data_IF_569284850998
#
_entry.id   IF_569284850998
#
_cell.length_a   1.000
_cell.length_b   1.000
_cell.length_c   1.000
_cell.angle_alpha   90.00
_cell.angle_beta   90.00
_cell.angle_gamma   90.00
#
_symmetry.space_group_name_H-M   'P 1'
#
loop_
_entity.id
_entity.type
_entity.pdbx_description
1 polymer ?
#
# COMPACT_ATOMS: atom_id res chain seq x y z
N UNK A 1 -5.25 27.36 0.05
CA UNK A 1 -5.35 26.93 -1.46
C UNK A 1 -5.95 25.60 -0.84
N UNK A 2 -6.84 24.80 -1.47
CA UNK A 2 -7.37 23.32 -0.71
C UNK A 2 -6.71 22.30 -1.85
N UNK A 3 -5.83 21.56 -1.54
CA UNK A 3 -4.82 20.71 -1.51
C UNK A 3 -5.40 19.31 -2.00
N UNK A 4 -6.62 19.15 -2.46
CA UNK A 4 -7.62 18.24 -1.82
C UNK A 4 -7.11 16.55 -2.87
N UNK A 5 -6.25 17.17 -4.03
CA UNK A 5 -6.23 16.18 -5.40
C UNK A 5 -4.56 16.41 -6.03
N UNK A 6 -4.12 17.19 -5.44
CA UNK A 6 -2.55 17.57 -6.01
C UNK A 6 -1.71 16.34 -5.56
N UNK A 7 -1.99 15.83 -4.35
CA UNK A 7 -0.80 14.62 -4.25
C UNK A 7 -2.17 13.46 -4.07
N UNK A 8 -1.74 12.31 -4.84
CA UNK A 8 -2.19 11.45 -4.78
C UNK A 8 -3.47 10.64 -3.58
N UNK A 9 -4.59 10.79 -3.48
CA UNK A 9 -5.07 10.72 -2.08
C UNK A 9 -5.16 8.76 -1.90
N UNK A 10 -4.92 8.81 -0.14
CA UNK A 10 -5.54 7.32 -0.30
C UNK A 10 -6.96 7.11 0.42
N UNK A 11 -6.70 6.21 -0.87
CA UNK A 11 -8.11 5.44 -1.44
C UNK A 11 -8.32 4.47 -0.69
N UNK A 12 -9.47 4.54 0.25
CA UNK A 12 -9.93 3.10 0.97
C UNK A 12 -11.20 2.72 1.25
N UNK A 13 -10.80 1.36 1.33
CA UNK A 13 -12.71 0.42 1.47
C UNK A 13 -13.13 0.85 2.62
N UNK A 14 -14.52 1.76 2.64
CA UNK A 14 -15.02 2.09 3.84
C UNK A 14 -15.96 0.58 4.97
N UNK A 15 -16.05 -0.41 3.82
CA UNK A 15 -16.94 -1.67 4.19
C UNK A 15 -15.40 -2.09 5.38
N UNK A 16 -14.39 -2.51 4.65
CA UNK A 16 -13.26 -2.94 5.48
C UNK A 16 -12.41 -2.19 6.61
N UNK A 17 -12.18 -0.48 6.64
CA UNK A 17 -12.42 0.28 7.77
C UNK A 17 -13.53 -0.11 8.71
N UNK A 18 -14.93 -0.16 8.20
CA UNK A 18 -16.07 -0.36 9.13
C UNK A 18 -15.66 -1.78 9.83
N UNK A 19 -15.24 -3.03 9.65
CA UNK A 19 -15.01 -4.25 10.38
C UNK A 19 -13.47 -4.21 11.25
N UNK A 20 -12.74 -3.81 10.50
CA UNK A 20 -11.38 -3.84 11.07
C UNK A 20 -10.26 -2.83 11.44
N UNK A 21 -11.50 -1.28 11.76
CA UNK A 21 -10.81 -0.28 11.89
C UNK A 21 -9.93 1.07 10.71
N UNK A 22 -10.32 1.87 11.01
CA UNK A 22 -9.88 3.15 10.14
C UNK A 22 -7.78 2.72 9.66
N UNK A 23 -7.06 2.39 11.31
CA UNK A 23 -5.46 3.14 11.03
C UNK A 23 -5.47 1.55 10.44
N UNK A 24 -6.29 0.57 10.86
CA UNK A 24 -5.75 -0.39 10.35
C UNK A 24 -5.99 -0.91 9.13
N UNK A 25 -7.06 -0.22 8.18
CA UNK A 25 -7.36 -0.27 6.79
C UNK A 25 -6.33 0.32 6.52
N UNK A 26 -5.77 1.72 6.69
CA UNK A 26 -4.37 2.32 6.25
C UNK A 26 -3.50 1.48 6.09
N UNK A 27 -3.27 1.10 7.49
CA UNK A 27 -2.36 -0.04 6.83
C UNK A 27 -2.09 -1.07 6.18
N UNK A 28 -3.06 -1.78 6.13
CA UNK A 28 -3.36 -2.59 5.12
C UNK A 28 -3.46 -2.05 3.68
N UNK A 29 -4.06 -1.04 3.08
CA UNK A 29 -4.11 -0.66 1.66
C UNK A 29 -2.77 -0.13 1.52
N UNK A 30 -1.26 0.66 2.86
CA UNK A 30 -0.07 0.98 2.27
C UNK A 30 0.58 -0.41 1.48
N UNK A 31 0.66 -2.05 2.50
CA UNK A 31 0.93 -2.68 2.19
C UNK A 31 1.05 -3.49 1.08
N UNK A 32 -1.00 -3.44 0.75
CA UNK A 32 -1.48 -3.81 -0.66
C UNK A 32 -1.20 -2.41 -1.68
N UNK A 33 -0.78 -1.49 -1.81
CA UNK A 33 -0.62 -0.45 -2.52
C UNK A 33 1.22 -1.02 -3.28
N UNK A 34 2.21 -1.08 -2.18
CA UNK A 34 3.37 -1.77 -2.55
C UNK A 34 3.43 -2.91 -3.08
N UNK A 35 2.71 -3.56 -2.51
CA UNK A 35 2.65 -4.80 -3.26
C UNK A 35 2.08 -5.01 -4.75
N UNK A 36 1.41 -4.36 -4.92
CA UNK A 36 1.03 -4.26 -6.46
C UNK A 36 1.54 -3.39 -7.29
N UNK A 37 2.79 -2.27 -7.13
CA UNK A 37 3.86 -1.91 -7.20
C UNK A 37 4.57 -3.21 -7.65
N UNK A 38 5.16 -3.73 -7.10
CA UNK A 38 6.33 -4.91 -7.12
C UNK A 38 6.25 -6.22 -8.35
N UNK A 39 4.62 -6.01 -8.42
CA UNK A 39 3.72 -7.15 -8.57
C UNK A 39 4.07 -6.45 -10.33
N UNK A 40 3.43 -5.61 -10.48
CA UNK A 40 3.91 -4.66 -12.00
C UNK A 40 5.15 -4.39 -12.34
N UNK A 41 6.09 -4.14 -11.60
CA UNK A 41 7.14 -3.82 -12.20
C UNK A 41 7.90 -5.24 -11.87
N UNK A 42 7.37 -6.79 -11.61
CA UNK A 42 8.37 -7.37 -11.39
C UNK A 42 9.56 -7.73 -10.52
N UNK A 43 9.14 -6.95 -9.81
CA UNK A 43 10.44 -6.38 -8.32
C UNK A 43 10.12 -7.23 -7.16
N UNK A 44 11.37 -8.12 -6.56
CA UNK A 44 11.10 -8.86 -5.32
C UNK A 44 10.20 -9.94 -4.98
N UNK A 45 10.29 -10.86 -6.20
CA UNK A 45 9.78 -11.87 -6.33
C UNK A 45 10.93 -12.80 -5.69
N UNK A 46 10.46 -13.70 -4.87
CA UNK A 46 10.95 -14.45 -3.72
C UNK A 46 10.49 -15.53 -3.43
N UNK A 47 10.61 -16.80 -3.61
CA UNK A 47 10.08 -18.20 -2.98
C UNK A 47 8.62 -18.31 -3.75
N UNK A 48 8.53 -17.97 -4.63
CA UNK A 48 6.89 -18.12 -5.71
C UNK A 48 6.00 -16.45 -5.14
N UNK A 49 6.31 -15.93 -4.45
CA UNK A 49 5.83 -14.20 -3.48
C UNK A 49 6.51 -13.31 -4.13
N UNK A 50 5.44 -12.04 -3.60
CA UNK A 50 6.18 -10.85 -3.83
C UNK A 50 6.24 -10.53 -2.53
N UNK A 51 7.47 -9.71 -2.13
CA UNK A 51 7.75 -9.30 -0.95
C UNK A 51 7.61 -7.34 -0.88
N UNK A 52 7.55 -6.96 0.01
CA UNK A 52 7.52 -5.68 0.48
C UNK A 52 8.83 -5.22 1.18
N UNK A 53 9.60 -4.28 0.98
CA UNK A 53 10.81 -4.47 1.52
C UNK A 53 12.00 -3.52 0.90
N UNK A 54 12.50 -2.21 1.75
CA UNK A 54 13.60 -1.25 0.86
C UNK A 54 14.93 -1.80 1.77
N UNK A 55 15.65 -1.73 0.94
CA UNK A 55 17.41 -1.76 1.22
C UNK A 55 17.38 -0.84 2.11
N UNK A 56 17.97 -1.21 3.13
CA UNK A 56 18.86 -0.04 3.85
C UNK A 56 19.70 -0.06 4.02
N UNK A 57 20.53 1.26 2.98
CA UNK A 57 22.12 1.43 2.25
C UNK A 57 22.70 1.76 4.08
N UNK A 58 23.78 1.22 4.50
CA UNK A 58 24.47 1.33 5.83
C UNK A 58 25.48 2.82 5.23
#
# INVERSE_FOLDING_TARGET
>A
MIKLFDNHPIVLDKVLASIIGLNETIAFQQVYYWLEINMKNKRNFHEGRYWIYNTIKK
#
